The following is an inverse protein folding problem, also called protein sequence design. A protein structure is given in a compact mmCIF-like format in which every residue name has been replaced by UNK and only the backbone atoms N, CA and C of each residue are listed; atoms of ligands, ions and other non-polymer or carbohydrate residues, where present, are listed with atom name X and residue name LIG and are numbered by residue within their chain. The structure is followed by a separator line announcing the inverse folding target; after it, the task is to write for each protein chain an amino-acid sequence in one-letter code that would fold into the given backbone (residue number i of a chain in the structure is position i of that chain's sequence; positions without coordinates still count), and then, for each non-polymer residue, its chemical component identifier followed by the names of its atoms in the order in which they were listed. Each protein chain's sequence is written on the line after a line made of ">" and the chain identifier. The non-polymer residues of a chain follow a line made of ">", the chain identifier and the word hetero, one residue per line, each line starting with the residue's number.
data_IF_404393528233
#
_entry.id   IF_404393528233
#
_cell.length_a   1.000
_cell.length_b   1.000
_cell.length_c   1.000
_cell.angle_alpha   90.00
_cell.angle_beta   90.00
_cell.angle_gamma   90.00
#
_symmetry.space_group_name_H-M   'P 1'
#
loop_
_entity.id
_entity.type
_entity.pdbx_description
1 polymer ?
#
# COMPACT_ATOMS: atom_id res chain seq x y z
N UNK A 1 7.11 17.06 40.60
CA UNK A 1 7.07 15.98 39.68
C UNK A 1 6.58 16.32 38.49
N UNK A 2 7.52 16.34 37.40
CA UNK A 2 7.42 16.48 36.02
C UNK A 2 7.42 14.98 35.49
N UNK A 3 5.61 14.58 34.83
CA UNK A 3 5.69 13.29 34.58
C UNK A 3 5.16 13.82 32.84
N UNK A 4 5.69 13.29 31.94
CA UNK A 4 5.84 12.96 30.66
C UNK A 4 3.95 13.39 30.15
N UNK A 5 3.77 14.66 30.14
CA UNK A 5 2.93 15.16 29.16
C UNK A 5 2.95 14.67 27.92
N UNK A 6 3.09 13.62 26.82
CA UNK A 6 3.62 13.45 25.77
C UNK A 6 2.20 13.49 25.33
N UNK A 7 2.11 14.78 24.47
CA UNK A 7 0.68 15.07 24.07
C UNK A 7 0.49 14.02 22.69
N UNK A 8 -0.99 13.74 22.55
CA UNK A 8 -1.36 12.60 21.56
C UNK A 8 -1.18 13.54 20.01
N UNK A 9 -0.81 14.66 19.87
CA UNK A 9 0.16 15.42 19.17
C UNK A 9 1.19 15.14 18.51
N UNK A 10 2.04 14.42 19.86
CA UNK A 10 3.50 13.89 18.98
C UNK A 10 3.52 12.92 18.51
N UNK A 11 2.23 12.35 18.69
CA UNK A 11 2.45 10.79 18.33
C UNK A 11 1.82 10.83 16.63
N UNK A 12 0.62 12.01 16.50
CA UNK A 12 0.08 11.99 15.36
C UNK A 12 1.82 12.90 14.28
N UNK A 13 2.08 13.57 15.26
CA UNK A 13 3.10 14.24 14.26
C UNK A 13 4.15 13.35 13.95
N UNK A 14 4.73 12.31 14.57
CA UNK A 14 5.33 11.00 14.43
C UNK A 14 4.48 10.27 13.49
N UNK A 15 3.82 9.82 13.29
CA UNK A 15 2.95 9.15 11.92
C UNK A 15 2.66 10.20 10.81
N UNK A 16 2.45 11.28 11.12
CA UNK A 16 2.25 12.09 9.93
C UNK A 16 3.63 12.41 9.56
N UNK A 17 4.85 12.79 10.45
CA UNK A 17 5.77 12.75 10.04
C UNK A 17 6.43 11.40 9.31
N UNK A 18 6.12 10.13 9.78
CA UNK A 18 6.54 8.87 8.56
C UNK A 18 6.34 8.79 7.77
N UNK A 19 4.47 9.14 7.45
CA UNK A 19 4.15 9.45 6.05
C UNK A 19 4.38 10.48 5.31
N UNK A 20 5.02 11.74 5.81
CA UNK A 20 5.85 12.15 5.27
C UNK A 20 7.02 12.21 4.94
N UNK A 21 7.50 11.50 5.30
CA UNK A 21 9.06 11.35 5.06
C UNK A 21 9.10 10.09 4.55
N UNK A 22 8.44 9.69 4.33
CA UNK A 22 7.77 8.25 3.37
C UNK A 22 7.82 8.68 2.23
N UNK A 23 6.52 9.25 2.24
CA UNK A 23 6.72 10.46 0.83
C UNK A 23 7.47 10.71 0.07
N UNK A 24 8.55 11.40 0.15
CA UNK A 24 9.85 11.42 -0.87
C UNK A 24 10.82 10.25 -0.99
N UNK A 25 10.46 9.24 0.09
CA UNK A 25 10.89 8.43 -0.12
C UNK A 25 10.53 7.46 -1.46
N UNK A 26 9.14 7.49 -1.40
CA UNK A 26 8.67 7.23 -2.98
C UNK A 26 8.15 7.20 -4.21
N UNK A 27 8.77 8.04 -4.90
CA UNK A 27 8.37 7.97 -6.25
C UNK A 27 8.93 6.20 -6.52
N UNK A 28 7.46 5.25 -6.20
CA UNK A 28 7.18 4.06 -5.84
C UNK A 28 7.42 3.65 -7.18
N UNK A 29 7.37 3.96 -8.54
CA UNK A 29 7.68 3.38 -9.81
C UNK A 29 8.97 2.49 -9.81
N UNK A 30 9.60 3.62 -9.21
CA UNK A 30 11.10 2.96 -10.10
C UNK A 30 11.83 2.60 -9.11
N UNK A 31 11.23 2.67 -7.42
CA UNK A 31 11.75 1.88 -6.35
C UNK A 31 11.42 0.24 -6.72
N UNK A 32 9.70 0.19 -7.21
CA UNK A 32 9.56 -1.54 -7.65
C UNK A 32 10.42 -1.45 -8.94
N UNK A 33 10.29 -1.09 -10.16
CA UNK A 33 11.47 -1.13 -11.19
C UNK A 33 12.86 -2.07 -10.63
N UNK A 34 13.41 -0.86 -9.85
CA UNK A 34 14.90 -1.38 -9.24
C UNK A 34 14.75 -2.74 -8.69
N UNK A 35 13.68 -2.98 -7.52
CA UNK A 35 13.66 -4.16 -7.16
C UNK A 35 13.29 -5.83 -7.91
N UNK A 36 12.84 -5.06 -9.28
CA UNK A 36 12.66 -5.97 -9.85
C UNK A 36 13.81 -6.59 -10.99
N UNK A 37 14.60 -5.23 -11.24
CA UNK A 37 15.88 -5.37 -11.67
C UNK A 37 17.01 -5.76 -11.17
N UNK A 38 16.77 -5.49 -9.79
CA UNK A 38 17.85 -6.02 -8.88
C UNK A 38 17.51 -7.53 -7.39
N UNK A 39 16.80 -7.98 -8.17
CA UNK A 39 16.24 -9.41 -7.49
C UNK A 39 15.13 -10.47 -8.78
N UNK A 40 16.27 -11.26 -9.54
CA UNK A 40 15.52 -11.60 -10.57
C UNK A 40 15.08 -13.06 -10.06
N UNK A 41 15.67 -13.44 -9.13
CA UNK A 41 14.75 -14.30 -7.81
C UNK A 41 13.97 -14.22 -6.97
N UNK A 42 13.47 -13.30 -7.08
CA UNK A 42 11.74 -12.76 -6.44
C UNK A 42 10.62 -13.12 -7.31
N UNK A 43 11.17 -12.91 -8.64
CA UNK A 43 9.94 -13.66 -9.45
C UNK A 43 10.35 -14.98 -9.99
N UNK A 44 11.32 -16.19 -9.52
CA UNK A 44 11.83 -17.74 -10.17
C UNK A 44 10.08 -18.39 -9.65
N UNK A 45 9.78 -19.01 -10.29
CA UNK A 45 8.46 -19.33 -9.51
C UNK A 45 9.00 -20.89 -8.66
N UNK A 46 10.23 -21.20 -8.93
CA UNK A 46 10.78 -22.35 -8.22
C UNK A 46 11.55 -21.84 -6.95
N UNK A 47 11.34 -20.88 -6.97
CA UNK A 47 12.26 -20.06 -5.97
C UNK A 47 11.77 -20.02 -4.19
N UNK A 48 12.17 -20.19 -3.08
CA UNK A 48 11.31 -20.49 -2.05
C UNK A 48 11.11 -18.79 -1.38
N UNK A 49 11.64 -18.29 -1.45
CA UNK A 49 11.42 -16.52 -1.65
C UNK A 49 10.68 -16.05 -2.51
N UNK A 50 10.47 -16.33 -3.31
CA UNK A 50 9.79 -15.74 -4.46
C UNK A 50 8.55 -14.96 -3.69
N UNK A 51 7.70 -13.89 -4.50
CA UNK A 51 6.78 -12.87 -4.54
C UNK A 51 5.63 -14.56 -4.49
N UNK A 52 5.38 -15.32 -5.47
CA UNK A 52 4.68 -16.67 -5.39
C UNK A 52 4.47 -17.47 -4.31
N UNK A 53 5.18 -17.11 -2.91
CA UNK A 53 5.05 -18.09 -1.75
C UNK A 53 4.01 -17.96 -0.98
N UNK A 54 3.67 -18.99 -0.82
CA UNK A 54 2.46 -18.64 0.94
C UNK A 54 2.98 -18.10 1.84
N UNK A 55 3.99 -18.16 2.10
CA UNK A 55 4.81 -16.71 3.26
C UNK A 55 4.67 -15.85 2.79
N UNK A 56 5.06 -15.22 1.25
CA UNK A 56 4.95 -13.70 0.72
C UNK A 56 4.14 -13.44 0.95
N UNK A 57 2.68 -13.91 0.04
CA UNK A 57 1.03 -13.82 0.04
C UNK A 57 0.29 -13.40 1.94
N UNK A 58 1.12 -14.45 3.32
CA UNK A 58 0.67 -14.04 4.33
C UNK A 58 0.99 -12.71 4.37
N UNK A 59 2.10 -12.26 4.56
CA UNK A 59 2.63 -10.86 5.08
C UNK A 59 2.20 -9.67 4.21
N UNK A 60 2.28 -9.75 2.26
CA UNK A 60 1.40 -9.08 2.00
C UNK A 60 -0.27 -8.87 2.66
N UNK A 61 -1.12 -10.01 2.75
CA UNK A 61 -2.65 -9.82 3.73
C UNK A 61 -2.81 -9.15 4.61
N UNK A 62 -1.29 -9.04 5.41
CA UNK A 62 -1.65 -8.74 6.92
C UNK A 62 -1.02 -6.94 6.51
N UNK A 63 -0.57 -6.95 5.46
CA UNK A 63 0.17 -5.13 5.27
C UNK A 63 -1.68 -4.76 4.70
N UNK A 64 -2.09 -5.27 3.34
CA UNK A 64 -3.46 -5.44 3.41
C UNK A 64 -4.30 -4.60 4.00
N UNK A 65 -4.76 -5.75 5.02
CA UNK A 65 -5.58 -5.80 6.37
C UNK A 65 -5.09 -4.63 7.11
N UNK A 66 -3.56 -3.98 7.47
CA UNK A 66 -3.39 -2.96 7.87
C UNK A 66 -4.05 -1.60 7.41
N UNK A 67 -3.69 -1.17 6.02
CA UNK A 67 -3.83 -0.68 5.11
C UNK A 67 -5.14 -0.15 4.45
N UNK A 68 -6.24 -1.35 4.62
CA UNK A 68 -7.49 -1.17 4.49
C UNK A 68 -8.35 -0.52 5.33
N UNK A 69 -8.03 -1.19 6.67
CA UNK A 69 -9.03 -0.34 8.17
C UNK A 69 -8.37 1.13 8.27
N UNK A 70 -6.97 1.09 7.87
CA UNK A 70 -6.89 2.87 7.60
C UNK A 70 -7.49 3.76 6.95
N UNK A 71 -7.35 2.75 5.55
CA UNK A 71 -8.20 3.83 4.27
C UNK A 71 -9.71 4.15 4.65
N UNK A 72 -10.07 2.60 4.88
CA UNK A 72 -11.45 3.14 5.50
C UNK A 72 -11.76 3.70 6.50
N UNK A 73 -11.14 4.00 7.67
CA UNK A 73 -11.50 4.57 8.68
C UNK A 73 -10.87 6.25 8.14
N UNK A 74 -9.88 6.29 7.08
CA UNK A 74 -10.05 8.01 6.99
C UNK A 74 -10.95 8.18 6.12
N UNK A 75 -11.45 7.48 4.71
CA UNK A 75 -12.38 7.45 4.02
C UNK A 75 -13.42 7.60 4.55
N UNK A 76 -14.10 7.27 5.34
CA UNK A 76 -15.37 7.60 6.27
C UNK A 76 -14.92 8.65 7.27
N UNK A 77 -13.66 9.50 7.63
CA UNK A 77 -13.44 10.63 7.94
C UNK A 77 -13.22 11.81 7.39
N UNK A 78 -13.03 11.23 5.68
CA UNK A 78 -13.21 12.44 5.07
C UNK A 78 -14.74 12.58 4.56
N UNK A 79 -15.75 12.08 4.23
CA UNK A 79 -16.95 11.96 3.90
C UNK A 79 -18.10 12.91 4.69
N UNK A 80 -18.69 13.53 3.98
CA UNK A 80 -19.57 14.65 4.27
C UNK A 80 -20.59 14.18 5.62
N UNK A 81 -20.65 13.02 5.63
CA UNK A 81 -22.17 12.19 6.25
C UNK A 81 -21.37 11.55 7.76
N UNK A 82 -20.25 11.31 7.24
CA UNK A 82 -20.03 10.32 8.76
C UNK A 82 -18.32 11.13 9.02
N UNK A 83 -18.17 12.04 8.51
CA UNK A 83 -17.01 12.78 9.15
C UNK A 83 -16.87 13.27 11.05
N UNK A 84 -17.81 13.48 11.39
CA UNK A 84 -18.36 14.02 12.60
C UNK A 84 -18.59 12.41 13.71
N UNK A 85 -18.85 11.55 13.50
CA UNK A 85 -18.74 10.45 14.01
C UNK A 85 -17.29 9.98 13.92
N UNK A 86 -16.28 10.05 12.85
CA UNK A 86 -14.97 9.87 12.98
C UNK A 86 -14.35 10.61 13.77
N UNK A 87 -14.59 12.10 13.61
CA UNK A 87 -14.04 13.19 14.56
C UNK A 87 -14.19 12.60 16.12
N UNK A 88 -15.88 12.46 16.37
CA UNK A 88 -16.08 12.21 17.64
C UNK A 88 -15.06 10.90 18.16
N UNK A 89 -14.87 9.83 17.33
CA UNK A 89 -14.61 8.41 17.47
C UNK A 89 -13.23 8.34 18.05
N UNK A 90 -12.65 9.47 17.01
CA UNK A 90 -11.09 9.81 17.29
C UNK A 90 -10.87 11.03 18.26
N UNK A 91 -11.74 11.23 18.90
CA UNK A 91 -11.33 12.55 20.17
C UNK A 91 -10.78 13.61 19.63
N UNK A 92 -11.52 14.41 18.42
CA UNK A 92 -10.70 15.39 17.25
C UNK A 92 -9.64 15.05 16.60
N UNK A 93 -8.76 13.68 16.65
CA UNK A 93 -7.29 13.47 16.28
C UNK A 93 -8.14 13.67 14.18
N UNK A 94 -9.10 12.61 13.83
CA UNK A 94 -9.23 12.76 12.73
C UNK A 94 -10.28 13.81 12.15
N UNK A 95 -9.93 15.22 11.66
CA UNK A 95 -10.91 15.98 11.47
C UNK A 95 -11.10 15.26 9.71
N UNK A 96 -12.70 16.36 9.12
CA UNK A 96 -12.48 15.93 7.82
C UNK A 96 -11.37 16.03 6.92
N UNK A 97 -10.73 17.41 6.79
CA UNK A 97 -9.37 17.65 6.35
C UNK A 97 -8.51 16.65 6.39
N UNK A 98 -8.20 16.89 7.58
CA UNK A 98 -6.63 14.95 8.06
C UNK A 98 -7.36 13.86 7.22
N UNK A 99 -8.67 13.70 7.49
CA UNK A 99 -8.78 11.99 6.86
C UNK A 99 -8.80 12.36 5.27
N UNK A 100 -8.74 13.40 5.08
CA UNK A 100 -9.15 13.58 3.69
C UNK A 100 -7.56 13.33 2.85
N UNK A 101 -6.60 14.22 3.52
CA UNK A 101 -5.10 14.15 3.47
C UNK A 101 -4.48 12.43 3.45
N UNK A 102 -4.96 11.96 4.57
CA UNK A 102 -4.44 10.61 4.38
C UNK A 102 -4.86 9.54 4.34
N UNK A 103 -6.24 9.30 3.76
CA UNK A 103 -7.09 8.84 2.62
C UNK A 103 -6.63 9.08 1.29
N UNK A 104 -6.02 10.39 0.65
CA UNK A 104 -5.52 10.53 -0.48
C UNK A 104 -4.04 9.64 -0.14
N UNK A 105 -3.66 10.12 0.83
CA UNK A 105 -2.14 9.26 1.02
C UNK A 105 -1.75 7.75 1.29
N UNK A 106 -2.89 7.29 1.63
CA UNK A 106 -2.70 5.67 1.59
C UNK A 106 -3.49 5.12 0.36
N UNK A 107 -4.01 5.89 -0.57
CA UNK A 107 -4.36 5.02 -2.50
C UNK A 107 -3.16 4.41 -2.88
N UNK A 108 -1.67 5.55 -3.33
CA UNK A 108 -0.71 4.61 -3.49
C UNK A 108 -0.27 3.50 -2.96
N UNK A 109 0.02 3.29 -1.48
CA UNK A 109 0.90 1.97 -0.59
C UNK A 109 -0.50 1.10 -0.44
N UNK A 110 -1.55 1.08 -0.39
CA UNK A 110 -2.42 0.27 -0.45
C UNK A 110 -2.55 -0.03 -2.05
N UNK A 111 -2.96 0.64 -2.94
CA UNK A 111 -2.58 0.07 -4.72
C UNK A 111 -1.29 -1.00 -4.63
N UNK A 112 -0.14 -0.33 -4.59
CA UNK A 112 0.97 -1.03 -4.37
C UNK A 112 0.81 -2.85 -3.54
N UNK A 113 0.17 -2.82 -2.71
CA UNK A 113 0.53 -4.17 -2.18
C UNK A 113 -0.79 -4.91 -2.38
N UNK A 114 -1.98 -3.56 -3.04
CA UNK A 114 -3.25 -4.97 -3.58
C UNK A 114 -2.62 -5.20 -4.84
N UNK A 115 -2.04 -4.58 -5.56
CA UNK A 115 -1.37 -5.42 -7.16
C UNK A 115 -0.34 -6.54 -6.63
N UNK A 116 0.37 -6.18 -5.90
CA UNK A 116 1.71 -7.55 -5.42
C UNK A 116 1.12 -8.58 -4.80
N UNK A 117 0.00 -8.43 -4.00
CA UNK A 117 -0.52 -9.73 -3.74
C UNK A 117 -1.54 -10.41 -4.21
N UNK A 118 -2.06 -9.80 -5.40
CA UNK A 118 -2.95 -9.92 -5.99
C UNK A 118 -2.31 -10.87 -7.07
N UNK A 119 -1.52 -10.67 -7.71
CA UNK A 119 -0.48 -11.22 -8.37
C UNK A 119 0.37 -12.15 -8.15
N UNK A 120 0.72 -12.39 -6.87
CA UNK A 120 1.22 -12.93 -5.74
C UNK A 120 0.23 -14.29 -6.05
N UNK A 121 -0.69 -14.18 -5.66
CA UNK A 121 -2.12 -15.17 -5.74
C UNK A 121 -1.98 -15.79 -6.90
N UNK A 122 -2.40 -15.06 -8.00
CA UNK A 122 -2.39 -15.54 -9.53
C UNK A 122 -1.19 -16.51 -9.88
N UNK A 123 0.33 -16.00 -9.56
CA UNK A 123 0.85 -16.59 -10.01
C UNK A 123 1.29 -18.29 -9.51
N UNK A 124 0.34 -18.20 -7.86
CA UNK A 124 0.47 -18.77 -7.36
C UNK A 124 -0.29 -20.28 -7.50
N UNK A 125 -1.79 -19.55 -7.92
CA UNK A 125 -2.87 -20.19 -8.99
C UNK A 125 -2.67 -21.08 -10.29
N UNK A 126 -1.39 -20.02 -11.20
CA UNK A 126 -0.71 -20.69 -12.43
C UNK A 126 0.51 -22.00 -12.40
N UNK A 127 1.13 -21.75 -10.34
CA UNK A 127 2.32 -23.05 -10.55
C UNK A 127 1.10 -24.05 -10.32
N UNK A 128 -0.13 -23.84 -9.08
CA UNK A 128 -0.89 -25.24 -8.67
C UNK A 128 -1.18 -25.83 -10.05
N UNK A 129 -1.84 -25.18 -10.53
CA UNK A 129 -2.46 -25.37 -12.19
C UNK A 129 -1.12 -26.01 -13.25
N UNK A 130 0.04 -26.27 -13.04
CA UNK A 130 1.11 -26.90 -13.25
C UNK A 130 1.54 -26.13 -14.88
N UNK A 131 1.58 -24.62 -14.99
CA UNK A 131 1.93 -23.70 -16.16
C UNK A 131 3.15 -23.56 -15.52
N UNK A 132 4.31 -24.38 -16.74
CA UNK A 132 5.69 -24.53 -16.95
C UNK A 132 6.33 -22.89 -17.71
N UNK A 133 5.58 -22.44 -17.92
CA UNK A 133 6.07 -21.18 -18.69
C UNK A 133 7.05 -20.01 -18.29
N UNK A 134 8.03 -20.05 -17.39
CA UNK A 134 8.60 -18.91 -17.21
C UNK A 134 8.65 -17.33 -17.30
N UNK A 135 8.46 -17.50 -18.82
CA UNK A 135 8.47 -15.97 -18.67
C UNK A 135 7.12 -15.28 -18.35
N UNK A 136 5.64 -16.01 -18.13
CA UNK A 136 5.17 -15.71 -17.70
C UNK A 136 4.95 -15.02 -16.00
N UNK A 137 5.95 -15.64 -14.95
CA UNK A 137 6.16 -15.61 -14.02
C UNK A 137 7.52 -13.81 -13.94
N UNK A 138 8.02 -14.19 -14.60
CA UNK A 138 9.19 -13.40 -15.24
C UNK A 138 9.19 -11.96 -15.81
N UNK A 139 8.06 -12.09 -16.61
CA UNK A 139 8.27 -11.01 -17.34
C UNK A 139 6.04 -10.09 -17.39
N UNK A 140 5.74 -11.59 -18.03
CA UNK A 140 3.76 -10.75 -18.22
C UNK A 140 3.44 -10.32 -16.42
N UNK A 141 3.12 -11.61 -15.51
CA UNK A 141 2.91 -11.15 -14.43
C UNK A 141 3.24 -9.69 -13.63
N UNK A 142 4.44 -9.15 -13.61
CA UNK A 142 5.40 -8.38 -12.95
C UNK A 142 4.65 -6.79 -14.05
N UNK A 143 5.33 -7.30 -15.48
CA UNK A 143 4.70 -6.01 -16.35
C UNK A 143 3.41 -5.42 -16.03
N UNK A 144 2.42 -6.54 -16.22
CA UNK A 144 1.20 -6.27 -16.06
C UNK A 144 0.42 -5.29 -14.49
N UNK A 145 1.20 -5.97 -13.45
CA UNK A 145 1.46 -5.38 -11.94
C UNK A 145 2.27 -3.74 -12.22
N UNK A 146 3.18 -3.52 -12.62
CA UNK A 146 3.99 -2.15 -12.87
C UNK A 146 2.75 -1.02 -13.95
N UNK A 147 2.34 -2.01 -14.84
CA UNK A 147 1.37 -0.95 -15.44
C UNK A 147 0.05 -0.20 -15.06
N UNK A 148 -0.52 -1.57 -13.78
CA UNK A 148 -1.87 -1.04 -13.13
C UNK A 148 -1.49 -0.43 -12.17
N UNK A 149 -0.69 -0.26 -11.18
CA UNK A 149 0.01 0.29 -10.20
C UNK A 149 0.59 1.73 -11.15
N UNK A 150 1.22 2.11 -12.16
CA UNK A 150 1.61 2.74 -13.01
C UNK A 150 0.30 3.53 -13.02
N UNK A 151 -0.98 3.11 -13.19
CA UNK A 151 -1.78 3.99 -14.11
C UNK A 151 -3.07 4.43 -11.99
N UNK A 152 -2.86 3.85 -11.42
CA UNK A 152 -3.21 4.36 -10.15
C UNK A 152 -2.67 5.79 -9.66
N UNK A 153 -1.44 5.41 -10.06
CA UNK A 153 -1.23 6.26 -9.23
C UNK A 153 -1.13 7.51 -10.51
N UNK A 154 -1.21 7.44 -11.67
CA UNK A 154 -1.16 8.73 -12.51
C UNK A 154 -2.94 9.33 -12.55
N UNK A 155 -3.60 8.37 -12.10
CA UNK A 155 -4.97 8.68 -11.58
C UNK A 155 -4.89 9.34 -10.18
N UNK A 156 -4.71 8.36 -9.35
CA UNK A 156 -4.75 9.50 -8.01
C UNK A 156 -3.93 11.19 -8.10
N UNK A 157 -2.60 10.97 -9.03
CA UNK A 157 -1.70 12.36 -8.90
C UNK A 157 -2.62 13.38 -9.51
N UNK A 158 -3.38 13.08 -11.25
CA UNK A 158 -4.39 14.38 -11.50
C UNK A 158 -5.55 14.68 -10.86
N UNK A 159 -5.81 14.02 -10.13
CA UNK A 159 -6.57 14.50 -8.78
C UNK A 159 -6.35 15.88 -8.04
N UNK A 160 -5.17 15.84 -7.80
CA UNK A 160 -4.29 16.87 -7.35
C UNK A 160 -3.63 17.94 -8.13
N UNK A 161 -3.75 17.75 -9.83
CA UNK A 161 -3.06 18.37 -10.33
C UNK A 161 -4.74 18.84 -11.18
N UNK A 162 -5.81 18.50 -10.95
CA UNK A 162 -7.10 19.27 -11.83
C UNK A 162 -7.84 20.20 -10.91
#
# INVERSE_FOLDING_TARGET
>A
MLMLRGSSTSLLVWLASLVVTLLPLFPQAWVIGVMMAGYPKAFNPTSRTSIYSPEFRRKTSVVLLVLAILEGLTGFGAGPQTSSFVTELTLGLLTRGISLELHLALIAPLALFFVIHTVSGLGSLFILKGVKRNWIYQYLLPGTWIGLYLLTVYLDLNYFLS
#
